data_IF_080022851383
#
_entry.id   IF_080022851383
#
_cell.length_a   1.000
_cell.length_b   1.000
_cell.length_c   1.000
_cell.angle_alpha   90.00
_cell.angle_beta   90.00
_cell.angle_gamma   90.00
#
_symmetry.space_group_name_H-M   'P 1'
#
loop_
_entity.id
_entity.type
_entity.pdbx_description
1 polymer ?
#
# COMPACT_ATOMS: atom_id res chain seq x y z
N UNK A 1 27.31 -13.96 4.02
CA UNK A 1 26.51 -14.38 2.86
C UNK A 1 25.60 -13.45 2.64
N UNK A 2 25.24 -12.49 1.63
CA UNK A 2 24.42 -11.77 1.67
C UNK A 2 23.38 -12.94 0.72
N UNK A 3 21.56 -13.29 1.45
CA UNK A 3 20.89 -14.12 1.33
C UNK A 3 20.01 -13.09 0.35
N UNK A 4 19.96 -14.31 -1.33
CA UNK A 4 19.71 -13.90 -2.60
C UNK A 4 18.00 -13.54 -2.07
N UNK A 5 18.18 -12.60 -2.42
CA UNK A 5 16.24 -11.94 -1.65
C UNK A 5 15.62 -12.32 -3.90
N UNK A 6 14.38 -13.31 -3.19
CA UNK A 6 13.41 -13.87 -4.40
C UNK A 6 12.70 -12.40 -4.47
N UNK A 7 12.58 -12.59 -6.64
CA UNK A 7 11.52 -11.74 -6.83
C UNK A 7 10.07 -11.87 -6.24
N UNK A 8 9.59 -10.99 -6.11
CA UNK A 8 8.03 -10.77 -6.16
C UNK A 8 7.21 -11.29 -6.66
N UNK A 9 7.26 -12.29 -7.74
CA UNK A 9 6.31 -12.68 -9.00
C UNK A 9 5.19 -13.19 -8.43
N UNK A 10 4.11 -12.13 -9.27
CA UNK A 10 2.68 -12.28 -8.26
C UNK A 10 2.51 -12.04 -7.25
N UNK A 11 3.27 -11.35 -6.32
CA UNK A 11 2.93 -11.20 -5.53
C UNK A 11 2.80 -9.50 -5.23
N UNK A 12 1.53 -8.94 -4.89
CA UNK A 12 1.52 -7.65 -4.92
C UNK A 12 1.09 -6.97 -3.49
N UNK A 13 1.22 -7.59 -2.43
CA UNK A 13 0.93 -7.05 -0.92
C UNK A 13 2.22 -6.70 -0.44
N UNK A 14 2.18 -5.26 -0.13
CA UNK A 14 3.29 -4.62 0.45
C UNK A 14 3.86 -5.66 1.94
N UNK A 15 3.03 -6.24 2.60
CA UNK A 15 3.02 -6.99 3.81
C UNK A 15 3.71 -8.25 3.57
N UNK A 16 3.19 -9.01 2.79
CA UNK A 16 3.76 -10.28 2.52
C UNK A 16 4.95 -10.07 1.49
N UNK A 17 6.15 -8.96 1.16
CA UNK A 17 6.80 -8.86 0.48
C UNK A 17 7.88 -8.24 1.52
N UNK A 18 7.99 -7.70 2.63
CA UNK A 18 8.34 -7.29 3.47
C UNK A 18 8.23 -8.70 4.53
N UNK A 19 7.72 -9.36 5.08
CA UNK A 19 7.49 -10.55 6.09
C UNK A 19 8.24 -11.61 5.69
N UNK A 20 8.04 -11.88 4.30
CA UNK A 20 8.83 -13.17 3.49
C UNK A 20 10.38 -12.82 3.07
N UNK A 21 10.86 -11.44 2.85
CA UNK A 21 12.26 -11.26 2.73
C UNK A 21 12.14 -10.99 1.05
N UNK A 22 11.23 -11.01 0.38
CA UNK A 22 11.42 -10.70 -1.16
C UNK A 22 12.11 -9.28 -1.46
N UNK A 23 12.58 -9.06 -2.71
CA UNK A 23 13.10 -7.99 -2.58
C UNK A 23 12.02 -6.87 -3.52
N UNK A 24 12.24 -6.09 -2.53
CA UNK A 24 11.54 -4.68 -2.99
C UNK A 24 12.05 -3.48 -3.21
N UNK A 25 12.23 -2.94 -4.19
CA UNK A 25 12.97 -1.34 -4.62
C UNK A 25 12.21 -0.39 -3.79
N UNK A 26 13.03 0.44 -2.95
CA UNK A 26 12.33 1.06 -1.96
C UNK A 26 11.94 2.44 -2.67
N UNK A 27 10.69 2.91 -2.65
CA UNK A 27 10.08 4.23 -3.09
C UNK A 27 9.62 4.99 -2.00
N UNK A 28 9.67 4.49 -0.48
CA UNK A 28 8.64 5.16 0.42
C UNK A 28 9.32 6.18 0.91
N UNK A 29 10.32 6.60 0.37
CA UNK A 29 9.92 8.54 0.81
C UNK A 29 8.91 9.12 -0.66
N UNK A 30 8.97 8.57 -1.74
CA UNK A 30 7.64 9.06 -2.11
C UNK A 30 5.99 9.21 -1.72
N UNK A 31 5.98 7.65 -1.29
CA UNK A 31 5.29 7.32 -0.23
C UNK A 31 5.03 8.78 1.05
N UNK A 32 5.36 8.67 1.62
CA UNK A 32 5.92 9.77 2.87
C UNK A 32 5.36 11.16 2.07
N UNK A 33 5.87 11.99 1.08
CA UNK A 33 5.40 12.83 0.52
C UNK A 33 4.42 12.92 -0.15
N UNK A 34 3.41 12.17 -0.62
CA UNK A 34 2.51 12.21 -1.21
C UNK A 34 1.58 11.42 -0.07
N UNK A 35 1.59 11.38 1.35
CA UNK A 35 0.30 11.32 2.36
C UNK A 35 0.64 12.28 2.67
N UNK A 36 1.47 13.63 2.98
CA UNK A 36 2.18 14.45 3.62
C UNK A 36 2.02 15.96 3.26
N UNK A 37 1.58 16.09 1.57
CA UNK A 37 1.51 17.77 1.30
C UNK A 37 0.54 17.76 0.56
N UNK A 38 -0.76 17.29 0.99
CA UNK A 38 -2.39 17.73 0.79
C UNK A 38 -2.55 17.87 -0.57
N UNK A 39 -1.84 17.72 -1.62
CA UNK A 39 -2.06 18.09 -3.12
C UNK A 39 -2.93 16.49 -3.34
N UNK A 40 -4.07 16.94 -4.42
CA UNK A 40 -4.92 15.59 -4.97
C UNK A 40 -3.37 14.89 -5.92
N UNK A 41 -2.92 13.88 -5.83
CA UNK A 41 -2.21 13.10 -7.00
C UNK A 41 -3.14 11.98 -7.84
N UNK A 42 -3.11 12.70 -9.13
CA UNK A 42 -3.94 11.63 -9.83
C UNK A 42 -2.50 10.53 -10.73
N UNK A 43 -2.84 9.04 -10.18
CA UNK A 43 -1.76 8.18 -10.99
C UNK A 43 -2.30 7.79 -12.09
N UNK A 44 -1.38 7.83 -13.01
CA UNK A 44 -2.16 7.89 -14.75
C UNK A 44 -2.54 5.57 -14.31
N UNK A 45 -2.73 4.94 -15.53
CA UNK A 45 -3.09 3.70 -15.44
C UNK A 45 -2.43 3.12 -16.33
N UNK A 46 -0.94 3.24 -16.20
CA UNK A 46 -0.41 1.85 -16.53
C UNK A 46 -0.47 0.71 -16.32
N UNK A 47 -0.88 -0.35 -17.07
CA UNK A 47 -1.47 -1.51 -17.27
C UNK A 47 0.05 -2.34 -16.44
N UNK A 48 0.41 -3.03 -15.55
CA UNK A 48 1.26 -3.59 -14.24
C UNK A 48 2.40 -2.45 -13.88
N UNK A 49 1.48 -1.29 -13.92
CA UNK A 49 2.65 -0.44 -12.88
C UNK A 49 2.71 -0.59 -11.91
N UNK A 50 2.33 -1.58 -10.99
CA UNK A 50 2.42 -1.67 -9.46
C UNK A 50 1.34 -0.58 -8.20
N UNK A 51 0.41 -0.22 -8.97
CA UNK A 51 -0.35 0.57 -8.48
C UNK A 51 -1.31 -0.25 -6.95
N UNK A 52 -1.45 -1.85 -7.29
CA UNK A 52 -1.90 -2.60 -6.03
C UNK A 52 -0.48 -2.54 -4.83
N UNK A 53 0.17 -2.38 -5.12
CA UNK A 53 1.42 -2.69 -4.65
C UNK A 53 1.85 -1.18 -3.95
N UNK A 54 1.79 -0.23 -4.23
CA UNK A 54 1.95 0.65 -4.06
C UNK A 54 0.38 1.41 -2.67
N UNK A 55 -0.49 1.14 -3.39
CA UNK A 55 -1.73 0.82 -2.74
C UNK A 55 -2.20 0.15 -1.34
N UNK A 56 -1.47 -1.22 -1.46
CA UNK A 56 -1.04 -1.73 -0.04
C UNK A 56 0.12 -1.34 0.87
N UNK A 57 1.03 -0.31 0.31
CA UNK A 57 2.17 0.21 1.24
C UNK A 57 1.44 1.58 1.85
N UNK A 58 0.63 1.89 1.42
CA UNK A 58 -0.25 3.27 2.08
C UNK A 58 -0.99 2.71 2.68
N UNK A 59 -1.59 1.75 2.56
CA UNK A 59 -2.79 0.99 3.87
C UNK A 59 -1.66 0.75 5.08
N UNK A 60 -0.57 -0.16 5.16
CA UNK A 60 0.59 -0.32 5.90
C UNK A 60 0.88 1.15 6.31
N UNK A 61 1.35 1.80 5.71
CA UNK A 61 1.68 3.10 6.40
C UNK A 61 0.64 3.88 7.67
N UNK A 62 -0.41 3.92 6.90
CA UNK A 62 -1.53 4.46 7.39
C UNK A 62 -2.35 3.41 8.80
N UNK A 63 -2.02 2.21 9.01
CA UNK A 63 -2.40 1.33 9.68
C UNK A 63 -1.63 1.38 10.78
N UNK A 64 -0.24 2.29 10.87
CA UNK A 64 1.33 2.28 11.52
C UNK A 64 2.14 1.01 11.77
N UNK A 65 1.91 0.96 10.98
CA UNK A 65 2.81 -0.49 10.36
C UNK A 65 3.98 -0.38 10.25
N UNK A 66 4.98 0.19 11.21
CA UNK A 66 6.38 0.43 11.48
C UNK A 66 6.97 -0.14 11.30
N UNK A 67 6.75 -1.70 11.90
CA UNK A 67 7.35 -3.10 11.51
C UNK A 67 7.81 -3.77 10.07
N UNK A 68 6.60 -3.13 9.45
CA UNK A 68 6.87 -3.37 7.66
C UNK A 68 8.07 -2.09 6.91
N UNK A 69 8.42 -1.34 7.62
CA UNK A 69 9.39 -0.35 6.94
C UNK A 69 10.38 -0.18 7.43
N UNK A 70 10.97 -1.10 8.37
CA UNK A 70 12.52 -1.22 8.81
C UNK A 70 13.64 -0.94 7.85
N UNK A 71 14.23 -0.60 7.77
CA UNK A 71 15.13 -0.61 6.74
C UNK A 71 14.96 0.37 5.59
N UNK A 72 13.76 1.06 5.24
CA UNK A 72 13.33 2.10 4.15
C UNK A 72 13.58 3.22 4.27
N UNK A 73 13.44 4.44 3.30
CA UNK A 73 14.08 5.82 3.24
C UNK A 73 12.15 6.35 4.60
N UNK A 74 11.34 5.83 4.70
CA UNK A 74 10.19 6.43 5.54
C UNK A 74 10.00 6.21 6.96
N UNK A 75 11.38 5.09 7.27
CA UNK A 75 11.18 4.99 8.72
C UNK A 75 11.81 5.85 9.21
N UNK A 76 12.84 6.84 8.24
CA UNK A 76 13.64 8.18 8.91
C UNK A 76 12.84 9.40 8.65
N UNK A 77 11.88 9.23 7.66
CA UNK A 77 11.04 10.42 7.63
C UNK A 77 9.81 10.77 8.66
N UNK A 78 9.13 9.24 8.76
CA UNK A 78 8.16 9.23 9.66
C UNK A 78 8.52 9.07 11.10
N UNK A 79 7.69 10.05 12.06
CA UNK A 79 8.34 10.06 13.81
C UNK A 79 7.29 9.75 13.99
N UNK A 80 5.86 10.21 14.27
CA UNK A 80 4.83 9.46 14.52
C UNK A 80 4.41 8.21 14.67
N UNK A 81 4.25 7.64 13.76
CA UNK A 81 3.43 6.56 13.48
C UNK A 81 2.03 6.19 14.13
N UNK A 82 1.18 7.36 13.82
CA UNK A 82 0.06 7.40 14.27
C UNK A 82 -0.82 6.43 13.73
N UNK A 83 -1.47 5.69 14.34
CA UNK A 83 -2.68 4.64 13.54
C UNK A 83 -4.32 5.43 12.98
N UNK A 84 -4.29 5.13 11.53
CA UNK A 84 -5.53 5.37 10.98
C UNK A 84 -6.52 4.64 10.76
N UNK A 85 -7.66 4.66 10.68
CA UNK A 85 -8.75 3.61 10.21
C UNK A 85 -8.55 3.60 8.60
N UNK A 86 -8.49 2.41 8.01
CA UNK A 86 -7.61 2.15 6.58
C UNK A 86 -9.28 1.74 5.82
N UNK A 87 -9.92 2.48 4.76
CA UNK A 87 -10.94 1.96 3.91
C UNK A 87 -10.60 1.74 2.90
N UNK A 88 -10.41 0.30 2.54
CA UNK A 88 -10.14 -0.51 1.46
C UNK A 88 -11.95 -0.21 0.41
N UNK A 89 -11.79 0.47 -0.58
CA UNK A 89 -12.65 0.54 -1.40
C UNK A 89 -12.78 -0.58 -3.08
N UNK A 90 -13.09 -1.28 -3.39
CA UNK A 90 -12.99 -1.98 -4.73
C UNK A 90 -14.36 -2.20 -5.61
N UNK A 91 -14.04 -1.27 -6.66
CA UNK A 91 -15.59 -0.51 -7.23
C UNK A 91 -15.38 -1.66 -8.28
N UNK A 92 -14.95 -2.52 -8.66
CA UNK A 92 -14.37 -3.27 -10.34
C UNK A 92 -15.08 -4.42 -9.92
N UNK A 93 -15.96 -4.86 -9.05
CA UNK A 93 -16.08 -6.47 -8.79
C UNK A 93 -17.77 -6.75 -9.35
N UNK A 94 -18.48 -5.65 -9.23
CA UNK A 94 -20.02 -5.67 -9.69
C UNK A 94 -20.50 -4.12 -10.30
N UNK A 95 -21.90 -4.69 -10.19
CA UNK A 95 -22.82 -3.67 -10.45
C UNK A 95 -23.20 -2.92 -9.48
N UNK A 96 -23.03 -1.32 -9.26
CA UNK A 96 -23.62 -0.50 -8.12
C UNK A 96 -24.73 0.10 -9.01
N UNK A 97 -25.78 -0.36 -8.77
CA UNK A 97 -27.09 -0.30 -9.22
C UNK A 97 -27.61 0.94 -8.29
N UNK A 98 -28.05 0.23 -6.79
CA UNK A 98 -28.62 0.53 -5.77
C UNK A 98 -27.70 0.72 -4.58
N UNK A 99 -28.46 1.32 -4.12
CA UNK A 99 -27.98 1.13 -2.25
C UNK A 99 -27.44 0.08 -1.43
N UNK A 100 -28.32 -1.03 -1.98
CA UNK A 100 -27.95 -1.89 -1.27
C UNK A 100 -26.87 -2.98 -1.79
N UNK A 101 -26.58 -2.81 -2.90
CA UNK A 101 -25.45 -3.15 -3.68
C UNK A 101 -24.22 -2.97 -2.92
N UNK A 102 -24.25 -1.30 -2.53
CA UNK A 102 -23.03 -1.08 -2.00
C UNK A 102 -22.44 -1.45 -0.92
N UNK A 103 -24.07 -1.42 0.38
CA UNK A 103 -24.04 -1.82 1.59
C UNK A 103 -23.13 -3.31 1.47
N UNK A 104 -23.77 -4.15 0.81
CA UNK A 104 -23.56 -5.49 0.97
C UNK A 104 -22.01 -5.92 0.55
N UNK A 105 -21.20 -4.26 -0.11
CA UNK A 105 -19.62 -4.88 -0.18
C UNK A 105 -19.36 -4.25 0.94
N UNK A 106 -19.87 -3.06 1.52
CA UNK A 106 -18.61 -2.39 2.48
C UNK A 106 -18.50 -3.11 4.10
N UNK A 107 -19.86 -4.21 4.11
CA UNK A 107 -19.54 -5.11 5.56
C UNK A 107 -18.97 -6.19 5.07
N UNK A 108 -18.20 -6.84 3.93
CA UNK A 108 -17.29 -8.04 3.28
C UNK A 108 -16.14 -7.88 4.52
#
# INVERSE_FOLDING_TARGET
>A
MEQMRKLPIGIQTFEEIRKDNYLYVDKTALVYQIANVGKPYFLSRPRRFGKSLLLSTFESYFQGRKDLFKGLAIEKLETKWEEYPVLHLDLNARKYETVADLLAMLNQ
#
